data_IF_101964417479
#
_entry.id   IF_101964417479
#
_cell.length_a   1.000
_cell.length_b   1.000
_cell.length_c   1.000
_cell.angle_alpha   90.00
_cell.angle_beta   90.00
_cell.angle_gamma   90.00
#
_symmetry.space_group_name_H-M   'P 1'
#
loop_
_entity.id
_entity.type
_entity.pdbx_description
1 polymer ?
#
# COMPACT_ATOMS: atom_id res chain seq x y z
N UNK A 1 2.61 19.24 5.82
CA UNK A 1 2.19 20.09 7.42
C UNK A 1 1.72 19.63 8.42
N UNK A 2 0.56 18.94 8.12
CA UNK A 2 -0.09 18.48 9.30
C UNK A 2 0.49 17.34 9.81
N UNK A 3 1.38 16.61 9.45
CA UNK A 3 2.05 15.00 9.86
C UNK A 3 3.28 15.57 10.53
N UNK A 4 3.60 16.41 10.01
CA UNK A 4 5.14 16.88 10.51
C UNK A 4 4.61 17.48 12.18
N UNK A 5 3.21 18.61 13.27
CA UNK A 5 2.61 18.61 13.95
C UNK A 5 2.23 17.68 14.33
N UNK A 6 1.80 16.38 13.53
CA UNK A 6 1.05 15.07 14.50
C UNK A 6 2.73 14.75 15.52
N UNK A 7 3.74 14.00 14.66
CA UNK A 7 5.27 13.83 15.21
C UNK A 7 5.72 14.54 16.06
N UNK A 8 5.58 15.37 15.97
CA UNK A 8 5.77 16.87 16.80
C UNK A 8 5.19 16.48 18.48
N UNK A 9 3.84 16.52 18.35
CA UNK A 9 2.99 16.09 19.54
C UNK A 9 3.22 14.76 19.77
N UNK A 10 3.90 13.63 19.18
CA UNK A 10 3.74 12.49 19.96
C UNK A 10 5.59 12.61 20.65
N UNK A 11 6.22 12.98 20.49
CA UNK A 11 7.58 12.76 21.02
C UNK A 11 7.94 13.62 22.14
N UNK A 12 6.31 15.27 22.06
CA UNK A 12 6.48 16.19 22.88
C UNK A 12 5.52 15.25 23.99
N UNK A 13 4.51 14.55 23.81
CA UNK A 13 3.75 14.08 24.75
C UNK A 13 4.86 13.18 25.70
N UNK A 14 5.13 11.97 25.11
CA UNK A 14 6.29 11.57 25.26
C UNK A 14 7.33 12.09 26.54
N UNK A 15 7.97 13.14 26.02
CA UNK A 15 9.27 13.48 26.95
C UNK A 15 8.26 14.49 27.80
N UNK A 16 7.05 15.40 27.89
CA UNK A 16 6.50 15.65 29.22
C UNK A 16 6.05 14.91 29.97
N UNK A 17 5.65 13.38 29.72
CA UNK A 17 5.70 12.33 30.53
C UNK A 17 6.40 12.00 31.66
N UNK A 18 7.46 12.11 30.64
CA UNK A 18 8.97 11.53 31.01
C UNK A 18 9.12 12.34 32.23
N UNK A 19 9.33 13.66 32.26
CA UNK A 19 9.72 14.51 33.48
C UNK A 19 8.44 14.20 34.11
N UNK A 20 7.06 14.08 33.89
CA UNK A 20 6.49 14.14 35.13
C UNK A 20 6.20 12.57 36.31
N UNK A 21 7.25 11.61 35.19
CA UNK A 21 7.71 10.32 35.90
C UNK A 21 8.73 10.38 36.96
N UNK A 22 9.84 11.61 36.11
CA UNK A 22 11.29 11.59 36.86
C UNK A 22 10.85 12.09 38.23
N UNK A 23 10.55 13.58 38.16
CA UNK A 23 10.27 14.54 39.39
C UNK A 23 9.02 14.09 40.19
N UNK A 24 7.91 13.63 39.46
CA UNK A 24 6.91 13.35 40.53
C UNK A 24 6.25 11.85 41.40
N UNK A 25 7.18 10.85 40.38
CA UNK A 25 6.93 9.48 40.37
C UNK A 25 8.84 9.02 41.13
N UNK A 26 9.93 9.50 40.54
CA UNK A 26 11.11 9.15 41.28
C UNK A 26 11.89 8.32 40.47
N UNK A 27 11.13 7.75 39.34
CA UNK A 27 11.25 7.01 38.13
C UNK A 27 12.16 7.82 37.47
N UNK A 28 14.37 7.39 37.99
CA UNK A 28 14.97 7.55 37.06
C UNK A 28 15.29 6.88 35.78
N UNK A 29 15.02 5.75 36.15
CA UNK A 29 14.70 4.75 34.53
C UNK A 29 14.36 5.23 33.31
N UNK A 30 13.25 5.73 33.75
CA UNK A 30 12.15 6.32 32.69
C UNK A 30 12.59 6.71 30.82
N UNK A 31 13.71 7.61 30.91
CA UNK A 31 14.69 8.34 30.32
C UNK A 31 15.20 6.72 29.51
N UNK A 32 15.88 5.90 30.01
CA UNK A 32 16.40 4.32 29.20
C UNK A 32 15.32 3.68 28.78
N UNK A 33 14.26 3.64 29.57
CA UNK A 33 13.38 2.74 28.59
C UNK A 33 12.79 3.68 27.68
N UNK A 34 12.57 4.97 27.41
CA UNK A 34 12.35 5.58 26.45
C UNK A 34 13.64 5.22 25.44
N UNK A 35 14.53 5.55 25.86
CA UNK A 35 15.36 5.11 24.18
C UNK A 35 15.60 3.87 23.91
N UNK A 36 15.91 2.65 24.97
CA UNK A 36 15.67 1.33 24.35
C UNK A 36 14.48 0.95 24.06
N UNK A 37 13.35 1.41 24.51
CA UNK A 37 12.18 1.53 23.64
C UNK A 37 11.81 1.88 21.99
N UNK A 38 12.91 3.00 22.01
CA UNK A 38 12.88 3.10 20.50
C UNK A 38 13.83 2.62 19.81
N UNK A 39 15.29 1.95 20.55
CA UNK A 39 15.73 0.98 19.81
C UNK A 39 14.99 0.08 19.07
N UNK A 40 14.22 -0.57 20.47
CA UNK A 40 14.02 -2.03 20.14
C UNK A 40 12.73 -2.25 19.01
N UNK A 41 11.62 -0.82 18.97
CA UNK A 41 11.02 -0.52 17.85
C UNK A 41 11.62 -0.53 16.57
N UNK A 42 12.63 0.14 16.32
CA UNK A 42 13.50 0.51 15.32
C UNK A 42 13.94 -1.31 14.78
N UNK A 43 14.73 -1.45 15.75
CA UNK A 43 15.26 -3.14 15.21
C UNK A 43 13.98 -3.91 15.02
N UNK A 44 12.63 -4.03 15.74
CA UNK A 44 11.85 -4.63 15.12
C UNK A 44 11.17 -4.27 13.78
N UNK A 45 10.86 -2.77 13.64
CA UNK A 45 10.39 -2.46 12.78
C UNK A 45 11.40 -3.16 11.38
N UNK A 46 12.62 -2.61 11.19
CA UNK A 46 13.54 -3.16 10.18
C UNK A 46 14.03 -4.86 10.08
N UNK A 47 14.19 -4.91 11.25
CA UNK A 47 15.06 -6.38 11.05
C UNK A 47 13.88 -7.35 11.15
N UNK A 48 12.52 -7.46 11.91
CA UNK A 48 12.18 -8.81 11.83
C UNK A 48 10.26 -8.37 11.01
N UNK A 49 10.10 -7.00 10.37
CA UNK A 49 8.92 -6.50 9.36
C UNK A 49 9.59 -6.19 8.17
N UNK A 50 10.36 -5.31 7.72
CA UNK A 50 10.59 -4.72 6.71
C UNK A 50 11.80 -5.60 6.01
N UNK A 51 12.69 -5.97 6.61
CA UNK A 51 13.85 -6.98 5.77
C UNK A 51 12.46 -9.04 5.62
N UNK A 52 12.03 -9.30 5.95
CA UNK A 52 10.96 -10.59 5.57
C UNK A 52 10.62 -9.94 4.55
N UNK A 53 9.94 -9.11 4.78
CA UNK A 53 8.83 -8.75 3.85
C UNK A 53 9.31 -8.10 2.88
N UNK A 54 10.56 -7.34 2.62
CA UNK A 54 11.12 -7.10 1.05
C UNK A 54 11.87 -8.45 0.66
N UNK A 55 12.11 -9.30 1.31
CA UNK A 55 12.48 -10.55 0.44
C UNK A 55 11.34 -10.97 -0.46
N UNK A 56 10.32 -11.37 0.57
CA UNK A 56 8.91 -11.81 0.12
C UNK A 56 8.05 -10.86 -1.15
N UNK A 57 8.31 -9.97 -0.61
CA UNK A 57 7.73 -9.13 -2.03
C UNK A 57 8.93 -8.94 -3.56
N UNK A 58 9.88 -8.99 -3.12
CA UNK A 58 10.66 -8.86 -4.53
C UNK A 58 11.26 -10.70 -4.88
N UNK A 59 10.76 -11.50 -4.53
CA UNK A 59 10.24 -12.91 -4.79
C UNK A 59 9.15 -12.98 -5.51
N UNK A 60 7.51 -12.39 -5.30
CA UNK A 60 6.43 -12.34 -5.86
C UNK A 60 6.22 -11.19 -6.95
N UNK A 61 7.06 -10.12 -7.06
CA UNK A 61 7.12 -9.01 -8.06
C UNK A 61 7.97 -9.78 -8.97
N UNK A 62 8.87 -10.58 -8.92
CA UNK A 62 9.88 -10.99 -9.67
C UNK A 62 9.13 -11.98 -10.55
N UNK A 63 8.18 -12.96 -9.65
CA UNK A 63 7.53 -13.49 -10.57
C UNK A 63 6.39 -13.13 -11.31
N UNK A 64 5.82 -11.85 -10.87
CA UNK A 64 4.54 -11.26 -11.53
C UNK A 64 5.56 -10.14 -12.59
N UNK A 65 6.97 -9.74 -12.54
CA UNK A 65 7.20 -9.29 -14.14
C UNK A 65 7.37 -10.12 -15.17
N UNK A 66 7.82 -11.65 -14.80
CA UNK A 66 8.23 -12.57 -15.79
C UNK A 66 6.59 -12.44 -16.36
N UNK A 67 5.20 -12.75 -15.42
CA UNK A 67 4.20 -12.80 -16.27
C UNK A 67 4.03 -11.62 -16.87
N UNK A 68 4.24 -10.64 -16.76
CA UNK A 68 4.35 -9.25 -17.20
C UNK A 68 4.68 -9.23 -18.82
N UNK A 69 5.97 -9.54 -18.83
CA UNK A 69 6.73 -10.08 -20.00
C UNK A 69 6.33 -10.61 -20.92
N UNK A 70 5.99 -12.36 -20.29
CA UNK A 70 5.51 -13.29 -20.59
C UNK A 70 3.57 -12.97 -21.49
N UNK A 71 3.24 -11.60 -21.04
CA UNK A 71 2.12 -10.94 -21.62
C UNK A 71 0.93 -11.61 -21.17
N UNK A 72 1.24 -12.05 -19.67
CA UNK A 72 -0.12 -12.51 -19.45
C UNK A 72 -1.35 -11.53 -18.69
N UNK A 73 -0.38 -10.62 -17.85
CA UNK A 73 -0.91 -9.41 -18.00
C UNK A 73 -2.14 -8.73 -18.77
N UNK A 74 -1.10 -9.05 -20.20
CA UNK A 74 -1.71 -8.23 -21.71
C UNK A 74 -2.59 -9.14 -22.14
N UNK A 75 -2.69 -10.18 -21.36
CA UNK A 75 -3.86 -11.23 -21.98
C UNK A 75 -5.19 -10.70 -20.77
N UNK A 76 -5.09 -10.81 -20.00
CA UNK A 76 -5.88 -10.38 -18.66
C UNK A 76 -6.41 -9.28 -18.80
N UNK A 77 -5.90 -8.17 -19.29
CA UNK A 77 -6.13 -6.84 -19.40
C UNK A 77 -6.82 -6.86 -20.65
N UNK A 78 -6.72 -7.53 -21.82
CA UNK A 78 -7.44 -7.74 -23.33
C UNK A 78 -9.28 -8.31 -22.47
N UNK A 79 -9.20 -9.09 -21.25
CA UNK A 79 -10.50 -10.07 -21.28
C UNK A 79 -11.42 -8.84 -20.36
N UNK A 80 -10.59 -8.18 -19.73
CA UNK A 80 -11.54 -7.06 -18.57
C UNK A 80 -11.87 -5.71 -19.24
N UNK A 81 -10.59 -5.87 -20.41
CA UNK A 81 -11.41 -4.57 -21.07
C UNK A 81 -12.64 -3.84 -21.26
N UNK A 82 -13.86 -5.28 -21.30
CA UNK A 82 -15.39 -5.14 -22.02
C UNK A 82 -15.96 -4.41 -20.55
N UNK A 83 -15.35 -4.64 -19.37
CA UNK A 83 -15.61 -4.74 -18.06
C UNK A 83 -15.54 -2.98 -18.11
N UNK A 84 -14.43 -2.76 -18.29
CA UNK A 84 -13.53 -1.49 -17.59
C UNK A 84 -14.55 -0.05 -18.35
N UNK A 85 -14.21 -0.48 -19.96
CA UNK A 85 -15.14 0.28 -20.97
C UNK A 85 -16.50 0.69 -20.68
N UNK A 86 -17.73 -0.18 -19.48
CA UNK A 86 -18.74 0.19 -19.02
C UNK A 86 -18.33 0.77 -17.78
N UNK A 87 -17.51 0.59 -16.86
CA UNK A 87 -17.43 1.05 -15.82
C UNK A 87 -16.92 2.62 -15.84
N UNK A 88 -16.20 2.81 -16.54
CA UNK A 88 -15.37 4.12 -17.04
C UNK A 88 -15.73 4.65 -17.94
N UNK A 89 -16.76 4.84 -18.61
CA UNK A 89 -17.82 5.69 -19.84
C UNK A 89 -17.31 7.23 -20.46
N UNK A 90 -16.67 8.13 -19.64
CA UNK A 90 -16.04 8.77 -19.70
C UNK A 90 -14.67 9.25 -20.20
N UNK A 91 -13.97 7.86 -20.22
CA UNK A 91 -12.21 7.75 -20.53
C UNK A 91 -12.36 7.46 -22.40
N UNK A 92 -11.67 7.82 -23.09
CA UNK A 92 -11.69 7.78 -24.32
C UNK A 92 -11.17 6.24 -25.09
N UNK A 93 -11.99 5.56 -25.54
CA UNK A 93 -11.53 4.07 -26.04
C UNK A 93 -9.99 3.65 -25.57
N UNK A 94 -9.24 5.16 -26.48
CA UNK A 94 -7.73 4.62 -27.23
C UNK A 94 -6.86 5.15 -26.41
N UNK A 95 -7.61 5.82 -25.10
CA UNK A 95 -6.65 6.64 -23.88
C UNK A 95 -5.76 5.69 -23.24
N UNK A 96 -4.19 5.83 -23.31
CA UNK A 96 -3.67 5.02 -22.65
C UNK A 96 -3.73 4.72 -20.86
N UNK A 97 -4.41 5.88 -20.61
CA UNK A 97 -5.02 5.39 -19.04
C UNK A 97 -5.83 4.43 -19.04
N UNK A 98 -5.84 3.75 -19.83
CA UNK A 98 -6.81 2.20 -19.50
C UNK A 98 -5.58 1.43 -19.30
N UNK A 99 -4.22 1.45 -19.71
CA UNK A 99 -3.86 0.41 -19.75
C UNK A 99 -3.28 0.26 -18.33
N UNK A 100 -2.80 1.46 -17.43
CA UNK A 100 -2.44 1.71 -16.40
C UNK A 100 -3.64 1.49 -15.64
N UNK A 101 -4.57 1.79 -15.21
CA UNK A 101 -5.52 1.20 -14.23
C UNK A 101 -5.66 -0.13 -14.61
N UNK A 102 -6.03 -0.77 -15.79
CA UNK A 102 -5.93 -2.37 -15.94
C UNK A 102 -4.65 -3.03 -15.29
N UNK A 103 -3.44 -2.54 -14.97
CA UNK A 103 -2.12 -2.97 -14.83
C UNK A 103 -2.13 -2.80 -13.02
N UNK A 104 -2.64 -1.52 -12.44
CA UNK A 104 -3.20 -1.35 -11.07
C UNK A 104 -4.22 -2.62 -10.58
N UNK A 105 -5.21 -2.29 -11.22
CA UNK A 105 -6.03 -3.23 -10.28
C UNK A 105 -5.44 -5.20 -10.76
N UNK A 106 -4.79 -5.07 -11.86
CA UNK A 106 -4.36 -6.86 -12.01
C UNK A 106 -3.36 -6.94 -11.29
N UNK A 107 -2.38 -5.97 -11.05
CA UNK A 107 -1.77 -6.00 -9.43
C UNK A 107 -2.67 -6.46 -8.27
N UNK A 108 -3.00 -5.30 -7.83
CA UNK A 108 -4.36 -5.38 -6.24
C UNK A 108 -5.20 -7.01 -6.37
N UNK A 109 -5.52 -7.46 -7.46
CA UNK A 109 -6.06 -8.48 -7.86
C UNK A 109 -5.46 -9.40 -7.22
N UNK A 110 -3.86 -9.70 -7.42
CA UNK A 110 -2.62 -11.11 -7.66
C UNK A 110 -2.29 -10.36 -6.24
N UNK A 111 -2.80 -8.88 -4.83
CA UNK A 111 -2.32 -9.04 -3.81
C UNK A 111 -0.77 -8.17 -4.03
N UNK A 112 -0.64 -7.67 -4.72
CA UNK A 112 0.82 -7.22 -4.83
C UNK A 112 0.69 -5.59 -4.73
N UNK A 113 0.29 -5.20 -3.85
CA UNK A 113 -0.21 -3.84 -3.31
C UNK A 113 0.72 -2.85 -3.91
N UNK A 114 2.08 -2.90 -3.31
CA UNK A 114 3.04 -2.72 -3.63
C UNK A 114 3.41 -1.98 -4.95
N UNK A 115 3.19 -3.17 -6.29
CA UNK A 115 3.43 -2.90 -7.29
C UNK A 115 2.36 -1.86 -7.84
N UNK A 116 0.92 -2.17 -7.54
CA UNK A 116 -0.43 -1.71 -7.66
C UNK A 116 0.05 0.46 -7.59
N UNK A 117 0.77 0.37 -6.44
CA UNK A 117 0.78 1.87 -6.04
C UNK A 117 1.34 2.90 -7.68
N UNK A 118 2.51 2.43 -7.95
CA UNK A 118 3.20 3.08 -8.80
C UNK A 118 2.10 3.32 -10.14
N UNK A 119 1.73 1.94 -10.66
CA UNK A 119 0.62 2.20 -11.65
C UNK A 119 -0.71 3.01 -11.30
N UNK A 120 -1.16 3.26 -9.71
CA UNK A 120 -2.25 4.09 -9.60
C UNK A 120 -1.94 5.39 -9.42
N UNK A 121 -0.87 5.66 -9.29
CA UNK A 121 -0.47 7.04 -9.24
C UNK A 121 -0.36 7.63 -11.03
N UNK A 122 0.10 6.72 -11.34
CA UNK A 122 0.42 6.96 -13.56
C UNK A 122 -1.37 7.28 -13.67
N UNK A 123 -2.01 6.12 -13.07
CA UNK A 123 -3.66 6.11 -13.78
C UNK A 123 -4.22 7.51 -13.00
N UNK A 124 -3.83 7.77 -12.11
CA UNK A 124 -4.61 9.09 -11.53
C UNK A 124 -4.32 10.49 -12.40
N UNK A 125 -2.87 10.22 -12.55
CA UNK A 125 -2.62 11.11 -13.24
C UNK A 125 -3.10 11.42 -14.68
N UNK A 126 -3.37 10.39 -15.08
CA UNK A 126 -3.57 10.02 -16.82
C UNK A 126 -5.45 10.21 -16.73
N UNK A 127 -6.17 10.27 -15.56
CA UNK A 127 -7.43 10.57 -15.28
C UNK A 127 -7.60 12.07 -14.97
N UNK A 128 -6.57 12.77 -14.53
CA UNK A 128 -6.56 14.27 -14.14
C UNK A 128 -6.39 15.18 -15.13
N UNK A 129 -5.47 14.12 -16.60
CA UNK A 129 -5.03 14.60 -18.00
C UNK A 129 -6.70 14.99 -18.49
N UNK A 130 -7.35 14.08 -18.07
CA UNK A 130 -8.37 14.10 -19.11
C UNK A 130 -9.39 14.46 -18.71
N UNK A 131 -9.57 15.34 -16.91
CA UNK A 131 -10.24 16.05 -16.24
C UNK A 131 -10.80 17.20 -16.73
N UNK A 132 -11.78 17.58 -17.12
CA UNK A 132 -11.97 19.22 -17.64
C UNK A 132 -12.23 20.24 -16.31
N UNK A 133 -12.00 19.76 -15.28
CA UNK A 133 -12.02 20.69 -13.85
C UNK A 133 -10.94 20.31 -12.99
N UNK A 134 -9.58 20.71 -13.24
CA UNK A 134 -8.63 20.53 -12.16
C UNK A 134 -8.76 20.13 -11.50
N UNK A 135 -9.38 21.28 -10.26
CA UNK A 135 -9.66 21.05 -8.86
C UNK A 135 -10.78 20.32 -8.21
N UNK A 136 -11.39 19.54 -9.39
CA UNK A 136 -12.77 18.90 -8.66
C UNK A 136 -12.51 17.36 -8.74
N UNK A 137 -12.31 16.33 -8.60
CA UNK A 137 -12.54 14.53 -8.97
C UNK A 137 -13.84 14.76 -9.94
N UNK A 138 -12.66 14.03 -10.94
CA UNK A 138 -14.18 13.85 -11.88
C UNK A 138 -14.55 12.03 -11.67
N UNK A 139 -15.78 11.83 -12.06
CA UNK A 139 -16.05 10.48 -11.66
C UNK A 139 -15.81 9.51 -12.26
N UNK A 140 -14.70 9.61 -13.06
CA UNK A 140 -13.52 8.82 -13.22
C UNK A 140 -12.36 8.38 -12.30
N UNK A 141 -12.09 9.33 -11.50
CA UNK A 141 -11.27 9.13 -10.49
C UNK A 141 -11.69 8.58 -8.97
N UNK A 142 -12.83 9.31 -8.66
CA UNK A 142 -13.63 8.60 -7.86
C UNK A 142 -14.05 7.19 -7.64
N UNK A 143 -14.45 6.56 -8.62
CA UNK A 143 -14.96 4.91 -9.28
C UNK A 143 -13.71 4.76 -8.93
N UNK A 144 -12.75 5.42 -9.75
CA UNK A 144 -10.92 4.26 -9.71
C UNK A 144 -11.10 4.40 -8.44
N UNK A 145 -10.76 5.29 -7.40
CA UNK A 145 -10.55 4.84 -5.90
C UNK A 145 -11.41 4.10 -5.27
N UNK A 146 -12.56 4.36 -5.85
CA UNK A 146 -13.84 3.62 -4.54
C UNK A 146 -13.59 1.97 -5.51
N UNK A 147 -13.18 1.50 -6.15
CA UNK A 147 -12.79 -0.09 -6.72
C UNK A 147 -11.78 -0.22 -5.90
N UNK A 148 -10.80 0.70 -6.14
CA UNK A 148 -9.26 0.46 -5.13
C UNK A 148 -9.35 0.37 -3.79
N UNK A 149 -10.23 1.26 -3.15
CA UNK A 149 -10.70 0.94 -1.31
C UNK A 149 -11.66 -0.63 -1.27
N UNK A 150 -12.43 -0.70 -2.23
CA UNK A 150 -13.22 -2.14 -2.39
C UNK A 150 -12.67 -3.40 -1.80
N UNK A 151 -11.16 -2.99 -2.66
CA UNK A 151 -9.86 -4.10 -2.43
C UNK A 151 -10.06 -5.24 -3.07
N UNK A 152 -10.79 -6.05 -4.22
CA UNK A 152 -10.74 -7.27 -4.40
C UNK A 152 -9.48 -7.85 -4.87
N UNK A 153 -9.67 -8.97 -4.27
CA UNK A 153 -7.78 -9.62 -3.90
C UNK A 153 -8.17 -10.99 -3.99
N UNK A 154 -7.81 -11.79 -5.51
CA UNK A 154 -7.85 -13.25 -5.71
C UNK A 154 -6.92 -14.17 -4.93
N UNK A 155 -5.76 -13.39 -4.45
CA UNK A 155 -4.80 -14.09 -4.24
C UNK A 155 -4.29 -13.04 -2.90
N UNK A 156 -4.54 -13.44 -1.45
CA UNK A 156 -3.67 -12.63 -0.65
C UNK A 156 -2.65 -12.90 0.15
N UNK A 157 -1.70 -12.53 -1.20
CA UNK A 157 -0.30 -13.10 -1.11
C UNK A 157 0.73 -11.98 -0.28
N UNK A 158 0.23 -10.78 0.54
CA UNK A 158 0.87 -9.47 1.34
C UNK A 158 0.13 -10.44 2.78
N UNK A 159 -1.15 -10.81 2.60
CA UNK A 159 -1.61 -11.79 4.13
C UNK A 159 -1.08 -12.72 4.57
N UNK A 160 -0.77 -13.48 3.74
CA UNK A 160 0.12 -15.06 3.59
C UNK A 160 1.38 -15.12 4.07
N UNK A 161 2.09 -13.81 3.55
CA UNK A 161 3.42 -13.36 3.81
C UNK A 161 3.77 -12.98 5.73
N UNK A 162 2.66 -11.86 5.49
CA UNK A 162 2.72 -11.74 7.03
C UNK A 162 2.70 -12.95 7.82
N UNK A 163 1.05 -13.89 7.63
CA UNK A 163 0.93 -14.90 8.50
C UNK A 163 2.40 -15.76 8.43
N UNK A 164 2.75 -15.69 7.08
CA UNK A 164 4.22 -16.60 7.52
C UNK A 164 5.41 -15.99 8.37
N UNK A 165 5.69 -14.58 8.53
CA UNK A 165 6.39 -14.08 9.42
C UNK A 165 5.85 -13.97 10.75
N UNK A 166 4.83 -14.42 11.29
CA UNK A 166 4.49 -14.80 12.33
C UNK A 166 4.02 -16.01 13.06
N UNK A 167 4.61 -17.04 11.86
CA UNK A 167 4.55 -18.42 12.45
C UNK A 167 3.47 -18.84 12.40
N UNK A 168 2.21 -18.47 11.34
CA UNK A 168 0.96 -19.63 11.21
C UNK A 168 1.84 -21.08 10.43
N UNK A 169 0.95 -21.59 11.00
CA UNK A 169 0.94 -23.58 10.81
C UNK A 169 0.70 -23.51 9.37
N UNK A 170 -0.15 -23.00 8.90
CA UNK A 170 -0.51 -22.30 7.38
C UNK A 170 -0.72 -20.99 6.97
N UNK A 171 0.11 -20.31 6.17
CA UNK A 171 -0.44 -19.12 5.55
C UNK A 171 -1.08 -18.88 4.31
N UNK A 172 -1.87 -20.04 3.90
CA UNK A 172 -2.46 -20.05 3.00
C UNK A 172 -4.24 -20.23 3.52
N UNK A 173 -4.19 -20.30 5.34
CA UNK A 173 -5.39 -20.34 5.44
C UNK A 173 -5.93 -19.05 5.86
N UNK A 174 -6.01 -18.55 4.95
CA UNK A 174 -6.96 -16.99 4.85
C UNK A 174 -7.98 -17.09 3.52
N UNK A 175 -8.48 -18.22 2.94
CA UNK A 175 -9.64 -18.75 2.24
C UNK A 175 -11.04 -18.95 2.69
#
# INVERSE_FOLDING_TARGET
MALNWIWFLFFGVGFFVAIIQFIFFGNTEIFKILVDGMFDSAEMAVMKIALPLAGVMTFFMGILQIGEKAGAIHFLARRIKPFFTRLFPEIPQDHPVHGQMIMNFSANLLGLDNAATPFGLKAMQGLQEINPVKDTASNAQIMFLVLHSAGPVLIPLSIMAQRAIYGAQDASDVF
#
